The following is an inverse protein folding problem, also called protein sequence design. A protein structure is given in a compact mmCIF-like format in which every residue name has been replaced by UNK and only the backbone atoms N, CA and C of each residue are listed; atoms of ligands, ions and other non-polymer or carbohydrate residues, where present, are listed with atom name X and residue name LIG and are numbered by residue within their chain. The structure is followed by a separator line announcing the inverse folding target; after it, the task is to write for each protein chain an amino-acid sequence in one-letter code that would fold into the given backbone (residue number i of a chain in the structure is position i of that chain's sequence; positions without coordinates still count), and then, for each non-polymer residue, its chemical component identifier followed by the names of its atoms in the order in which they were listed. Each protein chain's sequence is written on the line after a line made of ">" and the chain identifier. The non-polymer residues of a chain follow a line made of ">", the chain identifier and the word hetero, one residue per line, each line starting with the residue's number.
data_IF_649855649568
#
_entry.id   IF_649855649568
#
_cell.length_a   1.000
_cell.length_b   1.000
_cell.length_c   1.000
_cell.angle_alpha   90.00
_cell.angle_beta   90.00
_cell.angle_gamma   90.00
#
_symmetry.space_group_name_H-M   'P 1'
#
loop_
_entity.id
_entity.type
_entity.pdbx_description
1 polymer ?
#
# COMPACT_ATOMS: atom_id res chain seq x y z
N UNK A 1 27.47 57.22 18.81
CA UNK A 1 26.14 57.16 18.39
C UNK A 1 26.59 55.27 17.10
N UNK A 2 25.79 54.72 17.73
CA UNK A 2 25.39 53.08 16.30
C UNK A 2 24.47 52.55 17.06
N UNK A 3 23.39 52.48 17.22
CA UNK A 3 22.63 51.21 17.74
C UNK A 3 22.54 50.05 16.61
N UNK A 4 23.20 48.94 16.85
CA UNK A 4 22.84 47.69 15.95
C UNK A 4 21.60 47.05 16.32
N UNK A 5 20.53 47.11 15.78
CA UNK A 5 19.12 47.05 15.90
C UNK A 5 19.34 44.99 15.41
N UNK A 6 19.33 43.60 16.25
CA UNK A 6 18.85 42.78 15.06
C UNK A 6 17.08 42.25 14.86
N UNK A 7 17.68 42.39 13.94
CA UNK A 7 16.18 42.08 12.92
C UNK A 7 16.17 40.54 13.47
N UNK A 8 15.10 40.01 13.96
CA UNK A 8 15.04 38.32 13.95
C UNK A 8 14.27 38.39 13.22
N UNK A 9 14.38 37.33 12.17
CA UNK A 9 13.45 36.21 11.07
C UNK A 9 12.35 35.41 11.90
N UNK A 10 11.18 35.70 11.89
CA UNK A 10 10.46 34.83 12.54
C UNK A 10 9.93 34.38 10.94
N UNK A 11 10.64 32.26 10.50
CA UNK A 11 10.39 31.47 9.53
C UNK A 11 8.88 31.01 10.08
N UNK A 12 7.79 31.25 9.85
CA UNK A 12 6.40 30.42 9.45
C UNK A 12 6.63 29.37 8.45
N UNK A 13 6.68 28.36 9.29
CA UNK A 13 6.55 27.07 9.01
C UNK A 13 5.41 26.93 8.15
N UNK A 14 4.12 27.04 7.30
CA UNK A 14 3.33 27.06 6.67
C UNK A 14 3.12 25.28 6.38
N UNK A 15 2.77 24.45 7.67
CA UNK A 15 2.70 23.17 7.42
C UNK A 15 1.25 23.12 6.46
N UNK A 16 1.61 23.45 5.00
CA UNK A 16 0.66 22.43 4.03
C UNK A 16 0.46 21.30 4.60
N UNK A 17 -0.70 21.13 4.96
CA UNK A 17 -1.33 19.56 4.63
C UNK A 17 -1.98 19.24 3.05
N UNK A 18 -0.97 18.93 2.61
CA UNK A 18 -0.92 18.34 1.62
C UNK A 18 -2.08 17.28 1.25
N UNK A 19 -4.09 17.19 1.43
CA UNK A 19 -4.43 16.48 1.03
C UNK A 19 -4.17 16.13 -0.75
N UNK A 20 -3.83 14.61 -0.47
CA UNK A 20 -3.61 14.87 -1.67
C UNK A 20 -4.21 14.43 -3.06
N UNK A 21 -3.98 14.75 -4.10
CA UNK A 21 -4.82 14.80 -5.11
C UNK A 21 -5.88 14.06 -5.50
N UNK A 22 -7.11 14.63 -5.28
CA UNK A 22 -8.58 13.81 -5.49
C UNK A 22 -8.96 13.45 -7.01
N UNK A 23 -9.25 11.79 -6.79
CA UNK A 23 -9.43 11.05 -8.00
C UNK A 23 -10.35 11.38 -8.78
N UNK A 24 -10.48 11.10 -9.70
CA UNK A 24 -11.54 10.92 -11.06
C UNK A 24 -12.59 9.87 -10.06
N UNK A 25 -14.07 10.30 -10.26
CA UNK A 25 -14.96 9.28 -10.05
C UNK A 25 -14.77 8.12 -10.36
N UNK A 26 -14.27 7.56 -11.76
CA UNK A 26 -14.09 6.21 -12.22
C UNK A 26 -13.14 5.51 -11.43
N UNK A 27 -11.60 6.22 -11.14
CA UNK A 27 -11.00 6.02 -10.05
C UNK A 27 -11.18 5.15 -8.81
N UNK A 28 -11.99 6.76 -8.34
CA UNK A 28 -12.36 6.24 -7.39
C UNK A 28 -13.26 5.09 -6.91
N UNK A 29 -14.16 4.70 -7.45
CA UNK A 29 -15.18 3.43 -7.83
C UNK A 29 -14.37 2.37 -8.24
N UNK A 30 -13.31 1.98 -8.72
CA UNK A 30 -11.91 1.32 -8.86
C UNK A 30 -11.80 0.68 -7.73
N UNK A 31 -11.57 -0.27 -7.28
CA UNK A 31 -10.92 -0.45 -5.76
C UNK A 31 -9.27 -0.37 -6.23
N UNK A 32 -8.88 -1.00 -7.47
CA UNK A 32 -7.41 -1.49 -7.55
C UNK A 32 -6.73 0.09 -8.04
N UNK A 33 -7.35 0.91 -8.46
CA UNK A 33 -7.41 2.61 -8.88
C UNK A 33 -7.06 3.29 -7.82
N UNK A 34 -8.03 3.50 -7.02
CA UNK A 34 -7.78 4.17 -5.55
C UNK A 34 -6.91 3.54 -4.68
N UNK A 35 -6.52 2.19 -4.67
CA UNK A 35 -5.40 1.71 -4.22
C UNK A 35 -4.22 2.09 -4.41
N UNK A 36 -3.82 2.13 -6.30
CA UNK A 36 -2.63 2.28 -6.89
C UNK A 36 -2.83 3.97 -6.60
N UNK A 37 -3.66 4.81 -6.33
CA UNK A 37 -3.37 6.75 -6.06
C UNK A 37 -2.49 6.52 -4.79
N UNK A 38 -3.02 6.11 -4.05
CA UNK A 38 -2.07 5.71 -2.79
C UNK A 38 -0.96 5.18 -2.43
N UNK A 39 -0.41 4.52 -3.49
CA UNK A 39 0.89 3.68 -3.58
C UNK A 39 2.38 4.42 -3.44
N UNK A 40 2.07 5.58 -4.32
CA UNK A 40 3.39 6.20 -4.42
C UNK A 40 3.65 6.60 -2.93
N UNK A 41 3.00 7.37 -2.20
CA UNK A 41 3.50 7.61 -0.79
C UNK A 41 4.26 6.73 -0.27
N UNK A 42 3.58 5.69 -0.15
CA UNK A 42 3.32 4.00 0.50
C UNK A 42 5.07 3.49 0.23
N UNK A 43 5.38 3.61 -1.22
CA UNK A 43 6.65 3.28 -1.54
C UNK A 43 7.67 4.01 -1.46
N UNK A 44 7.24 5.71 -1.48
CA UNK A 44 8.10 6.38 -0.68
C UNK A 44 9.07 6.45 0.86
N UNK A 45 7.61 6.04 1.16
CA UNK A 45 7.70 5.62 2.91
C UNK A 45 8.69 4.49 3.02
N UNK A 46 8.50 3.52 2.30
CA UNK A 46 9.04 1.74 2.44
C UNK A 46 10.80 2.13 1.66
N UNK A 47 11.00 3.16 1.23
CA UNK A 47 12.66 4.00 0.90
C UNK A 47 12.99 2.65 -0.33
N UNK A 48 13.79 1.65 -0.12
CA UNK A 48 14.45 0.67 -0.77
C UNK A 48 13.70 -0.52 -0.99
N UNK A 49 12.57 -0.71 0.31
CA UNK A 49 12.22 -1.90 0.18
C UNK A 49 10.88 -2.22 -0.75
N UNK A 50 10.63 -1.46 -1.49
CA UNK A 50 9.53 -1.26 -2.73
C UNK A 50 9.78 -0.09 -3.65
N UNK A 51 9.17 -0.85 -4.99
CA UNK A 51 9.53 -0.42 -6.02
C UNK A 51 8.28 -0.55 -7.38
N UNK A 52 8.02 0.41 -8.33
CA UNK A 52 6.84 0.37 -9.59
C UNK A 52 7.78 0.65 -10.07
N UNK A 53 7.57 -0.69 -11.37
CA UNK A 53 8.07 -0.12 -12.98
C UNK A 53 7.01 -0.62 -13.92
N UNK A 54 6.08 -0.10 -14.21
CA UNK A 54 4.89 -0.27 -15.26
C UNK A 54 3.74 -0.95 -14.56
N UNK A 55 4.02 -2.18 -14.85
CA UNK A 55 2.65 -3.02 -14.66
C UNK A 55 3.56 -3.83 -12.82
N UNK A 56 4.59 -3.70 -12.82
CA UNK A 56 5.24 -5.01 -11.72
C UNK A 56 5.73 -4.01 -10.46
N UNK A 57 4.90 -4.56 -9.59
CA UNK A 57 5.38 -4.31 -8.30
C UNK A 57 6.52 -5.70 -7.83
N UNK A 58 7.79 -4.24 -7.27
CA UNK A 58 8.97 -5.32 -6.85
C UNK A 58 9.05 -5.38 -5.66
N UNK A 59 9.13 -6.03 -4.71
CA UNK A 59 10.02 -6.07 -3.12
C UNK A 59 10.96 -6.52 -2.96
N UNK A 60 12.27 -5.73 -2.24
CA UNK A 60 12.80 -6.02 -1.88
C UNK A 60 13.22 -6.60 -0.64
N UNK A 61 12.97 -8.05 -0.07
CA UNK A 61 13.27 -8.50 1.07
C UNK A 61 14.92 -8.04 1.15
N UNK A 62 15.32 -8.04 2.71
CA UNK A 62 16.57 -8.25 2.87
C UNK A 62 17.48 -8.95 2.44
N UNK A 63 17.55 -9.86 2.97
CA UNK A 63 18.20 -11.34 2.64
C UNK A 63 17.36 -11.86 1.86
N UNK A 64 16.57 -11.79 1.16
CA UNK A 64 15.44 -12.64 0.34
C UNK A 64 15.96 -12.47 -1.45
N UNK A 65 15.21 -13.27 -2.19
CA UNK A 65 15.07 -12.92 -3.72
C UNK A 65 14.32 -11.73 -3.80
N UNK A 66 14.50 -10.97 -4.55
CA UNK A 66 13.67 -10.08 -5.51
C UNK A 66 12.16 -10.87 -5.52
N UNK A 67 11.00 -10.10 -4.84
CA UNK A 67 9.51 -10.77 -5.18
C UNK A 67 8.94 -9.66 -5.96
N UNK A 68 8.81 -10.01 -6.87
CA UNK A 68 8.06 -9.42 -8.15
C UNK A 68 6.22 -9.83 -7.96
N UNK A 69 5.42 -9.35 -8.23
CA UNK A 69 4.01 -9.25 -8.48
C UNK A 69 4.07 -8.37 -9.79
N UNK A 70 2.92 -9.14 -11.19
CA UNK A 70 2.86 -8.75 -12.32
C UNK A 70 1.63 -7.91 -12.36
N UNK A 71 1.26 -7.47 -13.17
CA UNK A 71 -0.49 -7.03 -13.41
C UNK A 71 -1.04 -7.43 -14.82
N UNK A 72 -1.97 -8.36 -14.38
CA UNK A 72 -2.31 -8.78 -16.03
C UNK A 72 -3.42 -7.96 -16.47
N UNK A 73 -3.26 -7.04 -16.99
CA UNK A 73 -4.48 -6.03 -17.12
C UNK A 73 -4.87 -6.61 -18.82
N UNK A 74 -4.19 -7.35 -19.35
CA UNK A 74 -4.55 -7.55 -21.00
C UNK A 74 -5.39 -8.83 -20.69
N UNK A 75 -5.36 -9.38 -19.76
CA UNK A 75 -6.54 -10.22 -19.62
C UNK A 75 -8.03 -9.88 -19.22
N UNK A 76 -7.67 -9.06 -18.23
CA UNK A 76 -9.54 -7.86 -17.85
C UNK A 76 -9.83 -7.31 -19.17
N UNK A 77 -9.31 -6.84 -20.13
CA UNK A 77 -9.65 -6.12 -21.48
C UNK A 77 -9.77 -7.49 -22.70
N UNK A 78 -9.80 -9.19 -22.03
CA UNK A 78 -10.46 -10.00 -22.82
C UNK A 78 -11.43 -10.72 -21.89
N UNK A 79 -11.71 -10.13 -21.38
CA UNK A 79 -12.96 -10.95 -20.22
C UNK A 79 -12.29 -12.10 -19.57
N UNK A 80 -11.00 -12.81 -19.55
CA UNK A 80 -10.51 -13.89 -18.71
C UNK A 80 -10.01 -13.59 -17.80
N UNK A 81 -11.59 -13.48 -16.85
CA UNK A 81 -11.56 -13.37 -15.36
C UNK A 81 -10.81 -14.33 -14.28
N UNK A 82 -10.34 -15.18 -15.12
CA UNK A 82 -8.82 -16.14 -14.25
C UNK A 82 -7.75 -15.71 -14.27
N UNK A 83 -7.71 -14.86 -14.96
CA UNK A 83 -6.39 -14.16 -15.05
C UNK A 83 -6.16 -12.50 -15.05
N UNK A 84 -7.54 -12.50 -14.85
CA UNK A 84 -7.61 -10.63 -14.50
C UNK A 84 -7.16 -10.55 -12.85
N UNK A 85 -5.90 -10.10 -12.75
CA UNK A 85 -5.13 -10.19 -11.31
C UNK A 85 -4.47 -8.60 -11.69
N UNK A 86 -4.74 -7.77 -10.41
CA UNK A 86 -3.84 -6.52 -10.58
C UNK A 86 -3.14 -6.59 -9.20
N UNK A 87 -1.83 -6.03 -8.83
CA UNK A 87 -1.82 -6.06 -7.07
C UNK A 87 -1.63 -4.40 -7.02
N UNK A 88 -1.20 -4.22 -5.32
CA UNK A 88 -0.92 -2.61 -5.09
C UNK A 88 -0.08 -2.77 -3.88
N UNK A 89 0.83 -2.09 -3.50
CA UNK A 89 1.56 -1.84 -2.25
C UNK A 89 0.53 -1.14 -1.26
N UNK A 90 0.44 -2.17 -0.45
CA UNK A 90 -0.01 -1.31 0.68
C UNK A 90 0.62 -0.79 2.31
N UNK A 91 2.03 -1.01 1.96
CA UNK A 91 3.39 -0.59 3.09
C UNK A 91 3.99 -1.26 3.37
N UNK A 92 5.18 -1.16 3.97
CA UNK A 92 6.23 -1.95 4.93
C UNK A 92 5.50 -1.48 6.65
N UNK A 93 5.91 -2.27 7.08
CA UNK A 93 5.44 -2.34 8.74
C UNK A 93 7.15 -2.73 10.02
N UNK A 94 7.78 -1.84 10.12
CA UNK A 94 9.39 -1.92 10.60
C UNK A 94 8.75 -3.13 11.69
N UNK A 95 8.15 -3.25 12.93
CA UNK A 95 7.89 -3.94 13.89
C UNK A 95 7.41 -5.33 13.44
N UNK A 96 6.81 -5.69 12.58
CA UNK A 96 6.32 -7.03 12.09
C UNK A 96 7.21 -7.51 10.94
N UNK A 97 7.57 -6.57 10.40
CA UNK A 97 9.04 -6.68 9.73
C UNK A 97 8.09 -7.31 7.79
N UNK A 98 6.83 -6.96 7.61
CA UNK A 98 5.65 -7.18 7.26
C UNK A 98 6.01 -6.11 5.68
N UNK A 99 5.85 -5.85 4.52
CA UNK A 99 5.70 -5.83 3.57
C UNK A 99 3.98 -6.02 2.66
N UNK A 100 3.19 -5.45 2.45
CA UNK A 100 1.98 -6.09 2.55
C UNK A 100 1.49 -5.80 1.29
N UNK A 101 1.19 -6.45 0.51
CA UNK A 101 0.11 -6.37 -1.09
C UNK A 101 -1.06 -6.70 -1.10
N UNK A 102 -1.97 -5.70 -1.40
CA UNK A 102 -3.44 -5.88 -1.78
C UNK A 102 -3.53 -6.91 -3.17
N UNK A 103 -3.98 -7.87 -3.70
CA UNK A 103 -3.53 -8.32 -4.91
C UNK A 103 -5.22 -8.31 -5.09
N UNK A 104 -5.72 -7.92 -6.33
CA UNK A 104 -7.18 -7.87 -6.71
C UNK A 104 -7.39 -8.39 -7.78
N UNK A 105 -8.28 -9.13 -8.12
CA UNK A 105 -9.10 -10.28 -9.28
C UNK A 105 -10.23 -9.53 -10.02
N UNK A 106 -11.07 -10.05 -10.95
CA UNK A 106 -12.24 -10.14 -11.34
C UNK A 106 -13.17 -9.88 -10.42
N UNK A 107 -13.53 -10.65 -9.65
CA UNK A 107 -14.18 -10.38 -8.17
C UNK A 107 -13.41 -10.45 -7.11
N UNK A 108 -13.54 -9.05 -5.99
CA UNK A 108 -13.21 -9.24 -5.05
C UNK A 108 -11.45 -8.96 -4.93
N UNK A 109 -10.56 -8.93 -3.77
CA UNK A 109 -9.50 -9.38 -3.90
C UNK A 109 -8.75 -9.75 -2.28
N UNK A 110 -7.38 -10.34 -2.32
CA UNK A 110 -7.03 -10.86 -0.87
C UNK A 110 -5.63 -9.86 -0.50
N UNK A 111 -5.24 -10.00 0.73
CA UNK A 111 -3.95 -9.37 0.55
C UNK A 111 -2.98 -10.85 0.64
N UNK A 112 -1.38 -10.09 0.91
CA UNK A 112 -0.22 -10.96 0.86
C UNK A 112 0.56 -9.77 1.58
N UNK A 113 0.66 -11.08 2.68
CA UNK A 113 2.02 -10.68 3.74
C UNK A 113 3.38 -11.01 3.24
N UNK A 114 4.44 -10.17 2.79
CA UNK A 114 5.56 -10.70 2.68
C UNK A 114 6.26 -9.91 3.63
N UNK A 115 7.33 -11.57 4.26
CA UNK A 115 7.75 -11.23 5.26
C UNK A 115 9.86 -10.25 4.74
N UNK A 116 9.76 -9.62 5.55
CA UNK A 116 10.76 -8.41 4.88
C UNK A 116 11.91 -8.91 4.78
N UNK A 117 12.46 -10.20 5.71
CA UNK A 117 13.82 -10.96 6.18
C UNK A 117 13.77 -11.86 4.94
N UNK A 118 12.88 -12.22 4.52
CA UNK A 118 13.08 -13.89 3.75
C UNK A 118 12.36 -13.73 2.27
N UNK A 119 11.37 -12.81 1.97
CA UNK A 119 10.40 -12.71 0.58
C UNK A 119 9.23 -14.01 1.11
N UNK A 120 9.13 -14.87 2.35
CA UNK A 120 7.95 -16.10 2.52
C UNK A 120 6.86 -15.17 2.35
N UNK A 121 5.53 -15.68 1.59
CA UNK A 121 4.39 -14.94 1.25
C UNK A 121 2.97 -15.92 1.90
N UNK A 122 2.30 -14.91 3.02
CA UNK A 122 1.35 -15.55 3.01
C UNK A 122 0.01 -14.87 2.79
N UNK A 123 -1.17 -15.46 2.34
CA UNK A 123 -2.29 -14.89 1.59
C UNK A 123 -3.13 -14.92 2.86
N UNK A 124 -3.73 -13.35 3.02
CA UNK A 124 -4.58 -13.10 4.04
C UNK A 124 -6.36 -12.88 3.36
N UNK A 125 -7.12 -13.20 3.79
CA UNK A 125 -8.19 -12.58 3.96
C UNK A 125 -9.05 -10.58 3.79
N UNK A 126 -8.08 -10.41 4.45
CA UNK A 126 -8.25 -8.93 4.68
C UNK A 126 -6.95 -8.43 5.06
N UNK A 127 -6.63 -6.95 5.25
CA UNK A 127 -5.77 -6.46 5.78
C UNK A 127 -5.24 -6.46 7.08
N UNK A 128 -4.39 -6.67 7.21
CA UNK A 128 -3.78 -7.42 8.99
C UNK A 128 -3.34 -5.81 9.43
N UNK A 129 -4.49 -6.13 10.86
CA UNK A 129 -3.99 -4.96 12.00
C UNK A 129 -2.87 -5.19 13.25
N UNK A 130 -2.07 -5.07 13.03
CA UNK A 130 -0.76 -5.35 13.81
C UNK A 130 -0.85 -5.10 14.96
N UNK A 131 -0.56 -5.82 16.10
CA UNK A 131 -0.22 -5.58 17.56
C UNK A 131 0.85 -4.10 17.51
N UNK A 132 0.77 -3.34 18.79
CA UNK A 132 1.36 -2.50 19.22
C UNK A 132 3.29 -2.85 18.51
N UNK A 133 3.73 -4.51 19.23
CA UNK A 133 4.52 -5.30 19.35
C UNK A 133 4.91 -5.73 17.98
N UNK A 134 4.25 -5.66 17.45
CA UNK A 134 4.28 -6.56 16.06
C UNK A 134 4.70 -8.27 16.03
N UNK A 135 4.73 -8.57 17.15
CA UNK A 135 4.30 -10.04 17.15
C UNK A 135 3.27 -11.13 16.69
N UNK A 136 2.46 -10.27 16.84
CA UNK A 136 0.70 -10.29 16.40
C UNK A 136 0.08 -9.83 15.70
N UNK A 137 -0.72 -10.54 14.81
CA UNK A 137 -1.67 -9.56 13.85
C UNK A 137 -3.23 -10.13 13.51
N UNK A 138 -4.35 -9.60 13.76
CA UNK A 138 -5.66 -9.85 13.08
C UNK A 138 -6.03 -9.70 12.16
N UNK A 139 -6.76 -10.41 11.43
CA UNK A 139 -7.31 -10.24 10.26
C UNK A 139 -8.54 -11.05 9.94
N UNK A 140 -9.78 -9.67 9.63
CA UNK A 140 -11.00 -9.62 9.64
C UNK A 140 -11.61 -9.63 8.49
N UNK A 141 -12.13 -10.57 7.73
CA UNK A 141 -12.58 -10.72 6.72
C UNK A 141 -13.53 -9.55 6.54
N UNK A 142 -13.98 -8.23 5.72
CA UNK A 142 -15.31 -7.96 5.18
C UNK A 142 -15.69 -8.71 4.18
N UNK A 143 -16.66 -9.80 4.60
CA UNK A 143 -17.36 -10.54 3.40
C UNK A 143 -19.08 -9.81 3.28
N UNK A 144 -19.94 -9.05 2.23
CA UNK A 144 -21.20 -8.77 2.18
C UNK A 144 -21.90 -9.86 2.99
N UNK A 145 -21.85 -11.43 2.22
CA UNK A 145 -22.12 -12.70 2.74
C UNK A 145 -22.41 -12.71 4.44
N UNK A 146 -21.06 -12.00 5.46
CA UNK A 146 -21.34 -12.34 6.81
C UNK A 146 -21.98 -11.67 7.16
N UNK A 147 -22.62 -11.02 6.99
CA UNK A 147 -23.50 -10.13 7.87
C UNK A 147 -23.99 -10.35 9.35
N UNK A 148 -23.51 -10.12 10.28
CA UNK A 148 -24.08 -9.88 11.91
C UNK A 148 -23.36 -8.60 12.17
N UNK A 149 -23.91 -7.35 11.71
CA UNK A 149 -24.44 -6.78 12.03
C UNK A 149 -23.15 -5.26 12.57
N UNK A 150 -23.49 -4.15 13.28
CA UNK A 150 -22.55 -3.05 13.14
C UNK A 150 -21.12 -3.13 13.91
N UNK A 151 -20.25 -2.36 13.24
CA UNK A 151 -18.78 -2.12 13.70
C UNK A 151 -19.08 -1.35 15.34
#
# INVERSE_FOLDING_TARGET
>A
MRRALPVLFLLFFAAACTTGPRLSEDCAANALCAARAAEPALILAAKDLAERRGDDLLLKPRNGPLVTFTDHKAACDRDDAEHCDGFAFMGAFAKPRALVVQQFFYEGSNFIFVDEASGKRIRLAAMPVFSPDGQRFLVAPYDLENDIGPN
#
